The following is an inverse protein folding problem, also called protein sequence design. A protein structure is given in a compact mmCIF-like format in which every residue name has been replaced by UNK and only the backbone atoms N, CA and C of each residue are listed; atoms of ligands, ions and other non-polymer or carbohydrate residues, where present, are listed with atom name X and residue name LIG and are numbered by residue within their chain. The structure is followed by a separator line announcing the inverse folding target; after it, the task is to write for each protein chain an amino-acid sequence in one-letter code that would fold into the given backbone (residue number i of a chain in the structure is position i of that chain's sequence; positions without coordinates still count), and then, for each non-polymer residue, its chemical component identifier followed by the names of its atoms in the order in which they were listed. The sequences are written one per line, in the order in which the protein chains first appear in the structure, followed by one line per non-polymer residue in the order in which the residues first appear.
data_IF_603683504013
#
_entry.id   IF_603683504013
#
_cell.length_a   1.000
_cell.length_b   1.000
_cell.length_c   1.000
_cell.angle_alpha   90.00
_cell.angle_beta   90.00
_cell.angle_gamma   90.00
#
_symmetry.space_group_name_H-M   'P 1'
#
loop_
_entity.id
_entity.type
_entity.pdbx_description
1 polymer ?
#
# COMPACT_ATOMS: atom_id res chain seq x y z
N UNK A 1 -11.38 7.54 -14.27
CA UNK A 1 -10.96 8.33 -12.93
C UNK A 1 -11.94 7.47 -12.64
N UNK A 2 -11.71 7.99 -10.97
CA UNK A 2 -12.48 8.15 -10.19
C UNK A 2 -13.31 9.37 -9.62
N UNK A 3 -13.94 9.48 -9.42
CA UNK A 3 -14.86 10.56 -8.58
C UNK A 3 -15.89 10.73 -8.29
N UNK A 4 -16.71 11.74 -7.78
CA UNK A 4 -17.60 11.59 -6.34
C UNK A 4 -18.96 10.51 -6.98
N UNK A 5 -19.27 10.14 -8.14
CA UNK A 5 -20.35 9.15 -8.52
C UNK A 5 -20.09 8.09 -8.13
N UNK A 6 -18.43 7.57 -8.45
CA UNK A 6 -17.71 6.36 -8.23
C UNK A 6 -17.80 6.02 -6.37
N UNK A 7 -17.54 6.99 -5.66
CA UNK A 7 -16.86 7.13 -4.65
C UNK A 7 -18.67 7.02 -4.03
N UNK A 8 -19.86 7.58 -4.20
CA UNK A 8 -20.80 6.87 -3.85
C UNK A 8 -21.55 5.54 -4.15
N UNK A 9 -21.37 5.31 -5.53
CA UNK A 9 -21.44 3.94 -5.79
C UNK A 9 -20.53 2.57 -4.89
N UNK A 10 -19.36 3.20 -4.61
CA UNK A 10 -18.83 2.30 -3.77
C UNK A 10 -19.43 1.92 -2.35
N UNK A 11 -19.71 3.16 -2.17
CA UNK A 11 -20.47 3.68 -0.37
C UNK A 11 -21.40 2.65 -0.13
N UNK A 12 -22.47 2.55 -1.48
CA UNK A 12 -24.02 1.79 -1.53
C UNK A 12 -23.80 0.52 -1.99
N UNK A 13 -22.59 0.08 -1.97
CA UNK A 13 -22.04 -1.69 -1.98
C UNK A 13 -21.64 -1.85 -0.55
N UNK A 14 -21.50 -0.69 0.36
CA UNK A 14 -20.79 -1.46 1.47
C UNK A 14 -21.96 -1.76 2.28
N UNK A 15 -22.08 -3.29 2.32
CA UNK A 15 -23.41 -3.94 3.80
C UNK A 15 -22.34 -4.42 4.68
N UNK A 16 -22.62 -3.69 5.97
CA UNK A 16 -22.18 -4.10 7.45
C UNK A 16 -21.91 -5.63 7.67
N UNK A 17 -21.23 -5.39 8.53
CA UNK A 17 -21.12 -7.13 9.20
C UNK A 17 -21.83 -7.34 10.43
N UNK A 18 -22.63 -8.38 10.84
CA UNK A 18 -23.05 -8.20 11.96
C UNK A 18 -22.37 -7.78 13.17
N UNK A 19 -22.65 -7.13 14.08
CA UNK A 19 -22.00 -6.88 15.64
C UNK A 19 -21.89 -8.10 16.58
N UNK A 20 -22.72 -9.00 16.52
CA UNK A 20 -23.12 -10.07 17.18
C UNK A 20 -22.94 -11.43 16.02
N UNK A 21 -21.64 -12.27 16.16
CA UNK A 21 -21.41 -13.09 15.72
C UNK A 21 -20.31 -14.37 16.55
N UNK A 22 -19.85 -15.53 16.32
CA UNK A 22 -18.90 -16.12 17.16
C UNK A 22 -17.76 -15.86 17.06
N UNK A 23 -17.33 -15.25 16.37
CA UNK A 23 -15.87 -14.54 15.72
C UNK A 23 -15.68 -13.37 16.42
N UNK A 24 -16.60 -12.42 16.37
CA UNK A 24 -16.51 -11.10 17.53
C UNK A 24 -16.76 -11.53 19.21
N UNK A 25 -17.36 -12.72 19.27
CA UNK A 25 -17.51 -12.85 20.76
C UNK A 25 -15.94 -13.61 21.04
N UNK A 26 -15.32 -14.31 20.20
CA UNK A 26 -14.04 -15.18 20.21
C UNK A 26 -13.07 -14.18 20.59
N UNK A 27 -12.70 -13.22 19.98
CA UNK A 27 -12.02 -11.82 19.34
C UNK A 27 -12.37 -10.92 21.18
N UNK A 28 -13.13 -11.29 21.46
CA UNK A 28 -13.81 -10.31 22.39
C UNK A 28 -12.89 -10.77 24.27
N UNK A 29 -13.51 -12.23 23.75
CA UNK A 29 -12.48 -13.11 24.99
C UNK A 29 -11.37 -13.32 24.69
N UNK A 30 -10.00 -12.78 23.94
CA UNK A 30 -9.19 -12.52 23.67
C UNK A 30 -8.68 -11.73 24.39
N UNK A 31 -8.71 -10.84 23.64
CA UNK A 31 -8.78 -8.74 24.27
C UNK A 31 -8.87 -8.71 25.58
N UNK A 32 -9.84 -9.11 26.57
CA UNK A 32 -10.38 -9.39 27.94
C UNK A 32 -9.03 -9.96 28.61
N UNK A 33 -8.64 -11.62 27.87
CA UNK A 33 -7.57 -12.26 28.52
C UNK A 33 -6.51 -11.12 28.45
N UNK A 34 -6.34 -10.57 27.13
CA UNK A 34 -4.82 -9.99 27.25
C UNK A 34 -5.09 -8.27 28.26
N UNK A 35 -6.07 -8.16 28.40
CA UNK A 35 -6.01 -6.57 29.43
C UNK A 35 -5.61 -7.17 30.38
N UNK A 36 -6.72 -8.30 31.24
CA UNK A 36 -5.63 -8.86 32.70
C UNK A 36 -4.17 -8.59 32.58
N UNK A 37 -3.79 -9.72 31.83
CA UNK A 37 -2.08 -9.65 31.54
C UNK A 37 -1.30 -8.41 31.37
N UNK A 38 -2.00 -7.60 30.34
CA UNK A 38 -1.80 -6.28 30.73
C UNK A 38 -1.64 -5.54 31.90
N UNK A 39 -2.83 -5.04 32.48
CA UNK A 39 -2.56 -4.88 34.11
C UNK A 39 -2.01 -5.19 34.56
N UNK A 40 -1.90 -6.96 34.81
CA UNK A 40 -0.99 -7.42 35.88
C UNK A 40 0.87 -7.07 35.55
N UNK A 41 0.81 -6.70 34.44
CA UNK A 41 2.34 -6.37 34.13
C UNK A 41 2.46 -4.91 34.12
N UNK A 42 1.72 -4.15 34.23
CA UNK A 42 1.74 -2.40 34.12
C UNK A 42 1.16 -1.90 35.76
N UNK A 43 1.80 -1.55 36.61
CA UNK A 43 1.50 -0.71 37.61
C UNK A 43 0.96 0.82 37.80
N UNK A 44 0.88 0.77 36.79
CA UNK A 44 0.17 2.19 36.49
C UNK A 44 -1.48 2.24 35.17
N UNK A 45 -1.84 0.82 35.37
CA UNK A 45 -3.11 0.08 35.08
C UNK A 45 -3.82 -0.22 36.46
N UNK A 46 -4.91 0.50 36.47
CA UNK A 46 -5.81 0.37 38.00
C UNK A 46 -6.82 -0.65 37.95
N UNK A 47 -7.22 -1.12 36.94
CA UNK A 47 -8.02 -2.63 36.15
C UNK A 47 -8.00 -2.88 35.15
N UNK A 48 -7.79 -4.17 35.19
CA UNK A 48 -8.20 -4.91 33.60
C UNK A 48 -9.09 -4.30 32.85
N UNK A 49 -10.21 -3.75 33.06
CA UNK A 49 -11.47 -3.74 32.64
C UNK A 49 -11.13 -2.89 31.02
N UNK A 50 -11.81 -3.63 30.03
CA UNK A 50 -10.92 -3.28 28.98
C UNK A 50 -12.49 -2.27 28.37
N UNK A 51 -12.18 -1.60 28.15
CA UNK A 51 -13.35 -0.77 27.17
C UNK A 51 -13.37 -0.84 26.26
N UNK A 52 -14.73 -1.47 25.49
CA UNK A 52 -15.20 -1.65 24.73
C UNK A 52 -15.55 -0.21 23.59
N UNK A 53 -14.99 -0.05 22.45
CA UNK A 53 -14.98 1.00 21.56
C UNK A 53 -16.65 1.40 21.34
N UNK A 54 -16.83 2.39 21.40
CA UNK A 54 -18.50 3.23 21.57
C UNK A 54 -18.81 2.38 19.95
N UNK A 55 -18.03 2.34 18.74
CA UNK A 55 -18.52 1.80 17.31
C UNK A 55 -18.93 0.43 17.75
N UNK A 56 -18.43 -0.49 18.41
CA UNK A 56 -18.09 -1.96 18.37
C UNK A 56 -17.13 -2.44 17.75
N UNK A 57 -16.75 -3.31 18.02
CA UNK A 57 -16.07 -5.10 16.50
C UNK A 57 -17.51 -5.22 15.56
N UNK A 58 -16.49 -5.65 14.47
CA UNK A 58 -17.84 -6.13 13.44
C UNK A 58 -17.19 -7.57 13.02
N UNK A 59 -18.18 -8.42 12.40
CA UNK A 59 -17.79 -9.28 12.00
C UNK A 59 -16.29 -9.68 10.98
N UNK A 60 -16.46 -9.05 10.42
CA UNK A 60 -15.48 -8.34 9.14
C UNK A 60 -13.88 -8.16 9.83
N UNK A 61 -13.71 -7.32 10.86
CA UNK A 61 -12.69 -7.10 11.37
C UNK A 61 -12.43 -8.35 12.17
N UNK A 62 -13.20 -8.98 12.74
CA UNK A 62 -12.71 -9.97 14.38
C UNK A 62 -12.60 -11.16 13.37
N UNK A 63 -12.99 -11.78 12.34
CA UNK A 63 -13.01 -12.85 10.90
C UNK A 63 -11.56 -12.78 10.19
N UNK A 64 -11.53 -11.93 9.89
CA UNK A 64 -10.22 -11.38 9.52
C UNK A 64 -8.46 -11.67 10.17
N UNK A 65 -8.60 -10.68 11.64
CA UNK A 65 -8.01 -10.70 12.13
C UNK A 65 -7.65 -12.15 12.62
N UNK A 66 -8.69 -12.60 13.36
CA UNK A 66 -8.56 -14.21 13.96
C UNK A 66 -8.16 -15.15 13.08
N UNK A 67 -8.49 -15.22 11.80
CA UNK A 67 -7.89 -16.26 10.77
C UNK A 67 -6.29 -15.74 10.27
N UNK A 68 -6.04 -14.38 10.58
CA UNK A 68 -4.46 -14.30 10.74
C UNK A 68 -4.01 -14.66 11.83
N UNK A 69 -4.46 -14.65 13.24
CA UNK A 69 -3.72 -15.52 14.36
C UNK A 69 -3.73 -17.30 14.00
N UNK A 70 -4.70 -17.57 13.61
CA UNK A 70 -5.15 -19.26 13.53
C UNK A 70 -4.06 -19.52 12.01
N UNK A 71 -3.99 -18.95 11.54
CA UNK A 71 -2.86 -19.58 10.46
C UNK A 71 -1.04 -19.47 10.77
N UNK A 72 -1.24 -18.20 11.66
CA UNK A 72 -0.12 -18.14 12.07
C UNK A 72 0.84 -16.74 11.39
N UNK A 73 0.08 -16.18 10.98
CA UNK A 73 0.46 -14.74 10.18
C UNK A 73 0.89 -13.85 11.18
N UNK A 74 0.07 -13.67 12.28
CA UNK A 74 -0.23 -13.17 13.26
C UNK A 74 0.40 -13.54 14.59
N UNK A 75 0.88 -13.48 15.86
CA UNK A 75 0.81 -13.90 17.05
C UNK A 75 0.90 -12.87 17.75
N UNK A 76 0.05 -12.78 18.68
CA UNK A 76 -0.26 -11.52 20.12
C UNK A 76 0.51 -12.40 21.02
N UNK A 77 1.16 -11.62 22.13
CA UNK A 77 1.50 -11.96 23.38
C UNK A 77 1.00 -11.54 24.35
N UNK A 78 0.84 -12.04 25.60
CA UNK A 78 -0.03 -11.46 26.84
C UNK A 78 -0.54 -10.68 26.72
N UNK A 79 0.83 -9.60 26.69
CA UNK A 79 0.43 -8.54 26.83
C UNK A 79 -0.38 -7.39 26.07
N UNK A 80 -1.06 -8.20 24.45
CA UNK A 80 -1.58 -7.99 23.72
C UNK A 80 -1.22 -7.05 23.05
N UNK A 81 0.54 -7.35 22.64
CA UNK A 81 1.01 -7.07 21.34
C UNK A 81 1.23 -7.89 20.22
N UNK A 82 0.75 -7.60 19.04
CA UNK A 82 0.64 -8.73 17.68
C UNK A 82 2.49 -8.46 17.39
N UNK A 83 2.66 -9.67 16.59
CA UNK A 83 3.74 -9.59 16.00
C UNK A 83 3.42 -10.44 14.29
N UNK A 84 3.80 -9.72 13.21
CA UNK A 84 4.19 -10.25 12.10
C UNK A 84 5.08 -11.56 11.72
N UNK A 85 5.04 -12.46 12.01
CA UNK A 85 6.57 -13.32 11.77
C UNK A 85 6.92 -13.46 10.42
N UNK A 86 5.91 -13.08 9.62
CA UNK A 86 6.00 -13.86 8.23
C UNK A 86 6.22 -12.53 7.13
N UNK A 87 5.91 -11.11 7.84
CA UNK A 87 5.97 -9.98 7.05
C UNK A 87 7.56 -9.77 6.94
N UNK A 88 7.93 -8.81 6.41
CA UNK A 88 9.25 -7.87 6.41
C UNK A 88 9.85 -7.73 7.06
N UNK A 89 10.51 -8.45 7.96
CA UNK A 89 10.89 -7.43 9.65
C UNK A 89 11.77 -5.80 9.83
N UNK A 90 10.61 -5.09 10.41
CA UNK A 90 11.05 -4.08 10.83
C UNK A 90 12.05 -3.93 11.76
N UNK A 91 13.20 -2.84 11.90
CA UNK A 91 13.83 -3.24 12.84
C UNK A 91 13.97 -1.71 13.32
N UNK A 92 14.04 -1.47 14.98
CA UNK A 92 14.03 -2.80 15.96
C UNK A 92 12.22 -3.14 15.81
N UNK A 93 12.30 -4.59 16.22
CA UNK A 93 11.41 -5.48 15.49
C UNK A 93 9.87 -4.96 15.75
N UNK A 94 8.85 -5.46 14.76
CA UNK A 94 7.70 -5.18 14.73
C UNK A 94 7.00 -5.48 15.17
N UNK A 95 6.34 -5.07 17.03
CA UNK A 95 5.61 -5.28 17.89
C UNK A 95 4.76 -3.98 18.24
N UNK A 96 3.45 -4.54 17.64
CA UNK A 96 2.63 -3.43 17.58
C UNK A 96 1.20 -3.69 18.79
N UNK A 97 1.30 -2.79 19.48
CA UNK A 97 0.15 -2.55 20.87
C UNK A 97 -1.37 -2.72 20.12
N UNK A 98 -1.65 -3.67 20.69
CA UNK A 98 -2.90 -3.94 20.20
C UNK A 98 -3.96 -3.39 21.41
N UNK A 99 -3.18 -3.18 22.59
CA UNK A 99 -3.86 -2.56 23.99
C UNK A 99 -3.28 -1.28 24.23
N UNK A 100 -3.98 -0.20 25.16
CA UNK A 100 -3.41 0.81 25.60
C UNK A 100 -4.24 1.31 26.73
N UNK A 101 -3.61 1.57 27.67
CA UNK A 101 -4.25 2.25 29.02
C UNK A 101 -4.72 3.41 28.46
N UNK A 102 -5.72 3.70 29.38
CA UNK A 102 -7.03 4.27 28.86
C UNK A 102 -7.77 4.59 30.52
N UNK A 103 -7.43 5.91 30.70
CA UNK A 103 -8.14 6.44 32.41
C UNK A 103 -7.74 5.17 33.18
N UNK A 104 -8.40 4.01 33.86
CA UNK A 104 -8.25 3.55 35.23
C UNK A 104 -8.29 2.11 34.17
N UNK A 105 -8.70 1.46 33.39
CA UNK A 105 -8.97 0.91 32.51
C UNK A 105 -7.83 0.63 31.59
N UNK A 106 -8.24 -0.40 30.41
CA UNK A 106 -7.84 -0.63 29.31
C UNK A 106 -8.52 -0.39 27.48
N UNK A 107 -7.88 0.08 27.07
CA UNK A 107 -8.63 0.74 25.40
C UNK A 107 -8.18 -0.69 24.36
N UNK A 108 -8.60 -1.17 23.41
CA UNK A 108 -8.35 -1.60 22.14
C UNK A 108 -7.79 -0.40 20.95
N UNK A 109 -6.59 -1.02 20.59
CA UNK A 109 -6.25 -0.43 19.23
C UNK A 109 -7.52 -1.23 18.10
N UNK A 110 -8.68 -0.27 17.54
CA UNK A 110 -8.98 -1.10 16.56
C UNK A 110 -8.29 -0.91 15.13
N UNK A 111 -7.90 -0.01 14.92
CA UNK A 111 -6.78 -0.15 13.71
C UNK A 111 -5.99 -1.18 13.24
N UNK A 112 -5.04 -1.39 14.52
CA UNK A 112 -4.63 -2.80 14.12
C UNK A 112 -5.40 -4.08 14.00
N UNK A 113 -6.54 -4.24 14.34
CA UNK A 113 -7.25 -5.06 14.09
C UNK A 113 -7.31 -5.45 12.92
N UNK A 114 -8.01 -4.29 11.96
CA UNK A 114 -8.39 -3.72 10.86
C UNK A 114 -7.40 -4.19 9.45
N UNK A 115 -5.78 -3.42 10.16
CA UNK A 115 -4.96 -3.72 9.21
C UNK A 115 -4.41 -4.87 9.49
N UNK A 116 -4.21 -5.72 10.33
CA UNK A 116 -3.60 -7.03 10.37
C UNK A 116 -4.56 -7.92 9.04
N UNK A 117 -5.87 -7.87 9.92
CA UNK A 117 -6.83 -8.60 9.13
C UNK A 117 -6.86 -8.57 7.47
N UNK A 118 -6.21 -7.08 7.27
CA UNK A 118 -6.06 -6.66 5.45
C UNK A 118 -4.88 -7.27 5.04
N UNK A 119 -3.73 -6.89 6.03
CA UNK A 119 -2.72 -7.68 5.92
C UNK A 119 -2.56 -9.19 5.35
N UNK A 120 -3.22 -9.50 5.95
CA UNK A 120 -3.78 -11.17 5.69
C UNK A 120 -4.31 -11.58 4.86
N UNK A 121 -5.34 -10.95 4.30
CA UNK A 121 -5.69 -10.88 3.40
C UNK A 121 -5.30 -10.72 1.85
N UNK A 122 -4.05 -9.96 1.41
CA UNK A 122 -3.35 -10.13 1.00
C UNK A 122 -2.14 -11.07 0.38
N UNK A 123 -2.08 -12.05 1.82
CA UNK A 123 -1.42 -12.97 1.56
C UNK A 123 -2.24 -14.23 1.11
N UNK A 124 -2.82 -14.51 1.36
CA UNK A 124 -3.93 -15.75 1.57
C UNK A 124 -4.57 -15.37 0.59
N UNK A 125 -5.56 -14.16 0.41
CA UNK A 125 -6.42 -14.27 -0.72
C UNK A 125 -5.86 -13.47 -2.44
N UNK A 126 -4.94 -12.68 -2.09
CA UNK A 126 -4.00 -11.74 -3.46
C UNK A 126 -3.10 -12.26 -3.67
N UNK A 127 -2.56 -13.83 -2.96
CA UNK A 127 -1.10 -14.32 -3.10
C UNK A 127 -0.07 -13.31 -3.08
N UNK A 128 0.20 -12.21 -2.48
CA UNK A 128 0.96 -11.74 -1.58
C UNK A 128 2.22 -12.86 -1.24
N UNK A 129 3.17 -12.51 -1.02
CA UNK A 129 4.35 -13.18 -0.20
C UNK A 129 4.61 -12.32 0.99
N UNK A 130 4.58 -12.62 2.42
CA UNK A 130 4.49 -11.83 3.43
C UNK A 130 5.78 -11.35 3.22
N UNK A 131 6.83 -12.13 2.56
CA UNK A 131 8.17 -11.68 2.47
C UNK A 131 8.43 -10.57 1.47
N UNK A 132 7.41 -10.26 0.81
CA UNK A 132 6.65 -8.93 -0.22
C UNK A 132 6.09 -7.73 0.46
N UNK A 133 5.70 -7.81 1.97
CA UNK A 133 5.04 -6.89 2.55
C UNK A 133 5.75 -6.24 3.24
N UNK A 134 6.10 -4.91 3.65
CA UNK A 134 6.55 -3.96 4.37
C UNK A 134 5.22 -3.72 5.81
N UNK A 135 5.04 -4.04 6.68
CA UNK A 135 3.91 -3.30 7.69
C UNK A 135 3.99 -2.14 8.60
N UNK A 136 3.26 -1.17 8.50
CA UNK A 136 3.48 0.04 9.58
C UNK A 136 4.61 0.82 9.16
N UNK A 137 5.04 0.69 7.77
CA UNK A 137 6.32 1.40 6.99
C UNK A 137 5.87 2.42 6.43
N UNK A 138 6.09 3.89 6.70
CA UNK A 138 6.04 4.90 5.88
C UNK A 138 4.52 5.43 6.65
N UNK A 139 3.70 6.58 5.05
CA UNK A 139 2.27 6.90 5.54
C UNK A 139 1.37 6.04 5.12
N UNK A 140 1.63 4.36 4.91
CA UNK A 140 0.16 4.09 4.92
C UNK A 140 0.60 2.71 5.81
N UNK A 141 -0.64 1.90 5.85
CA UNK A 141 -0.66 0.51 6.54
C UNK A 141 0.06 -0.82 6.16
N UNK A 142 0.36 -0.46 4.90
CA UNK A 142 1.18 -1.40 4.51
C UNK A 142 1.61 -1.43 2.86
N UNK A 143 2.91 -1.69 2.31
CA UNK A 143 3.49 -1.49 1.15
C UNK A 143 3.34 -3.36 0.42
N UNK A 144 3.34 -3.02 -0.47
CA UNK A 144 3.92 -4.13 -1.55
C UNK A 144 4.60 -3.95 -2.00
N UNK A 145 5.85 -5.14 -2.36
CA UNK A 145 7.16 -4.74 -3.24
C UNK A 145 6.95 -5.86 -4.76
N UNK A 146 7.25 -4.93 -5.64
CA UNK A 146 7.32 -5.91 -6.87
C UNK A 146 8.97 -6.28 -7.02
N UNK A 147 8.97 -6.91 -7.77
CA UNK A 147 10.14 -7.67 -8.67
C UNK A 147 11.55 -6.82 -8.60
N UNK A 148 11.51 -5.43 -8.49
CA UNK A 148 12.46 -4.84 -8.42
C UNK A 148 12.74 -4.07 -6.83
N UNK A 149 11.96 -4.70 -6.16
CA UNK A 149 12.19 -4.06 -4.53
C UNK A 149 11.78 -2.58 -4.16
N UNK A 150 11.10 -1.83 -5.48
CA UNK A 150 10.15 -0.68 -5.20
C UNK A 150 9.11 -1.25 -4.95
N UNK A 151 7.89 -0.63 -4.12
CA UNK A 151 6.59 -0.25 -3.56
C UNK A 151 5.70 0.02 -5.19
N UNK A 152 5.33 -1.17 -5.42
CA UNK A 152 3.93 -1.23 -6.33
C UNK A 152 2.59 -1.71 -5.55
N UNK A 153 2.38 -1.52 -4.24
CA UNK A 153 1.22 -1.87 -4.01
C UNK A 153 1.08 -0.62 -2.45
N UNK A 154 0.19 0.02 -2.29
CA UNK A 154 0.27 0.25 -0.81
C UNK A 154 -1.10 -0.19 -0.38
N UNK A 155 -1.38 -0.08 1.16
CA UNK A 155 -2.79 -0.42 1.52
C UNK A 155 -3.23 0.63 2.68
N UNK A 156 -4.22 0.96 2.44
CA UNK A 156 -4.58 1.94 4.05
C UNK A 156 -6.40 0.89 4.17
N UNK A 157 -5.86 0.68 5.63
CA UNK A 157 -6.90 -0.16 6.24
C UNK A 157 -7.84 1.14 7.31
N UNK A 158 -9.22 0.43 7.26
CA UNK A 158 -9.95 1.89 8.20
C UNK A 158 -11.18 0.94 8.47
N UNK A 159 -11.40 0.79 10.24
CA UNK A 159 -12.36 0.13 11.19
C UNK A 159 -13.73 0.92 10.03
N UNK A 160 -14.15 1.86 9.32
CA UNK A 160 -15.38 2.22 8.62
C UNK A 160 -15.13 2.52 7.19
N UNK A 161 -16.09 2.26 6.30
CA UNK A 161 -16.07 2.83 4.78
C UNK A 161 -16.72 4.45 5.16
N UNK A 162 -17.49 4.81 6.09
CA UNK A 162 -18.23 5.85 6.25
C UNK A 162 -17.99 6.43 7.59
N UNK A 163 -18.10 7.78 8.41
CA UNK A 163 -17.68 8.69 9.09
C UNK A 163 -16.35 9.30 9.28
N UNK A 164 -16.40 9.83 10.64
CA UNK A 164 -15.17 11.08 10.91
C UNK A 164 -13.74 10.94 10.60
N UNK A 165 -13.46 9.35 10.90
CA UNK A 165 -11.88 8.47 10.29
C UNK A 165 -12.41 7.36 9.34
N UNK A 166 -12.51 7.21 8.02
CA UNK A 166 -13.08 6.75 7.25
C UNK A 166 -12.46 6.61 5.73
N UNK A 167 -12.91 5.40 5.03
CA UNK A 167 -12.48 5.75 3.96
C UNK A 167 -13.21 6.62 2.50
N UNK A 168 -14.41 6.82 3.56
CA UNK A 168 -15.20 7.86 2.57
C UNK A 168 -14.28 9.44 2.58
N UNK A 169 -13.83 9.51 3.75
CA UNK A 169 -12.85 10.82 4.24
C UNK A 169 -11.66 10.85 3.54
N UNK A 170 -11.65 10.12 3.65
CA UNK A 170 -10.01 10.00 2.92
C UNK A 170 -10.06 9.75 1.34
N UNK A 171 -10.88 9.62 0.87
CA UNK A 171 -11.26 9.54 -0.67
C UNK A 171 -11.35 10.89 -1.16
N UNK A 172 -12.24 11.46 -0.50
CA UNK A 172 -12.80 12.31 -0.74
C UNK A 172 -11.43 13.83 -1.06
N UNK A 173 -10.88 13.56 0.46
CA UNK A 173 -10.01 14.68 0.48
C UNK A 173 -8.95 14.06 -0.42
N UNK A 174 -8.40 12.89 -1.20
CA UNK A 174 -7.70 12.91 -2.43
C UNK A 174 -8.26 13.05 -3.35
N UNK A 175 -9.91 13.09 -3.90
CA UNK A 175 -10.51 13.79 -4.96
C UNK A 175 -10.28 15.06 -4.72
N UNK A 176 -10.50 15.93 -3.92
CA UNK A 176 -9.85 17.58 -3.73
C UNK A 176 -8.59 17.82 -4.27
N UNK A 177 -7.92 17.11 -3.80
CA UNK A 177 -6.40 17.29 -3.73
C UNK A 177 -5.41 17.05 -5.67
N UNK A 178 -6.66 15.75 -5.88
CA UNK A 178 -6.25 15.43 -7.56
C UNK A 178 -6.80 16.74 -8.54
N UNK A 179 -7.56 17.31 -7.61
CA UNK A 179 -8.50 18.94 -8.84
C UNK A 179 -8.01 20.45 -8.60
N UNK A 180 -7.17 20.13 -6.93
CA UNK A 180 -6.53 21.51 -6.95
C UNK A 180 -4.95 21.17 -5.98
N UNK A 181 -4.20 21.44 -6.59
CA UNK A 181 -2.52 20.74 -6.36
C UNK A 181 -2.40 22.11 -5.23
N UNK A 182 -3.13 23.44 -4.93
CA UNK A 182 -2.60 24.40 -3.54
C UNK A 182 -3.32 23.81 -2.56
N UNK A 183 -4.02 23.26 -2.44
CA UNK A 183 -4.93 22.59 -1.15
C UNK A 183 -3.53 21.95 -0.13
N UNK A 184 -3.78 22.48 0.39
CA UNK A 184 -2.67 21.91 2.33
C UNK A 184 -2.87 20.25 1.92
N UNK A 185 -1.84 19.52 2.11
CA UNK A 185 -1.00 18.78 2.35
C UNK A 185 -0.62 17.96 3.77
N UNK A 186 -1.19 19.00 4.70
CA UNK A 186 -0.26 18.88 6.06
C UNK A 186 -1.30 17.85 6.55
N UNK A 187 -2.66 17.53 6.67
CA UNK A 187 -3.66 16.40 7.00
C UNK A 187 -2.86 15.38 7.16
N UNK A 188 -2.99 14.09 7.76
CA UNK A 188 -3.20 12.98 7.54
C UNK A 188 -2.93 12.22 6.15
N UNK A 189 -5.06 12.68 5.57
CA UNK A 189 -4.63 12.41 4.18
C UNK A 189 -4.07 12.73 3.06
N UNK A 190 -3.45 14.09 3.29
CA UNK A 190 -2.68 15.03 2.64
C UNK A 190 -1.19 14.61 2.46
N UNK A 191 -0.53 13.92 4.04
CA UNK A 191 0.61 13.09 3.90
C UNK A 191 0.70 12.45 2.95
N UNK A 192 -0.68 10.69 3.05
CA UNK A 192 -0.27 10.10 2.35
C UNK A 192 -0.77 10.37 0.97
N UNK A 193 -1.54 11.55 0.84
CA UNK A 193 -1.45 11.97 -0.98
C UNK A 193 0.30 12.30 -1.48
N UNK A 194 0.76 13.02 -0.75
CA UNK A 194 2.13 13.70 -1.16
C UNK A 194 2.93 12.07 -1.37
N UNK A 195 2.86 11.25 -0.04
CA UNK A 195 3.58 9.92 -0.30
C UNK A 195 3.31 8.82 -1.26
N UNK A 196 1.73 9.26 -1.88
CA UNK A 196 1.99 8.60 -2.97
C UNK A 196 2.04 9.51 -4.49
N UNK A 197 2.06 10.66 -4.46
CA UNK A 197 2.68 11.01 -5.63
C UNK A 197 4.49 10.38 -5.68
N UNK A 198 4.74 10.71 -4.74
CA UNK A 198 5.93 10.11 -4.34
C UNK A 198 6.34 8.44 -5.07
N UNK A 199 5.45 7.92 -4.27
CA UNK A 199 6.05 6.77 -4.96
C UNK A 199 5.46 6.18 -6.40
N UNK A 200 4.24 6.73 -7.21
CA UNK A 200 4.04 7.18 -8.41
C UNK A 200 4.95 7.67 -9.27
N UNK A 201 6.06 8.38 -9.00
CA UNK A 201 7.24 8.46 -9.89
C UNK A 201 8.20 7.49 -10.55
N UNK A 202 8.02 6.59 -9.68
CA UNK A 202 8.68 4.93 -9.86
C UNK A 202 7.75 4.28 -11.22
N UNK A 203 6.55 5.02 -11.33
CA UNK A 203 5.58 4.06 -12.45
C UNK A 203 4.47 3.97 -11.48
N UNK A 204 3.43 3.11 -12.11
CA UNK A 204 1.59 2.94 -11.60
C UNK A 204 1.88 2.37 -10.24
N UNK A 205 0.84 2.41 -9.07
CA UNK A 205 1.03 1.91 -7.72
C UNK A 205 -0.68 1.53 -7.67
N UNK A 206 -1.03 0.05 -7.35
CA UNK A 206 -2.03 -0.38 -6.85
C UNK A 206 -2.31 0.60 -5.50
N UNK A 207 -3.09 0.82 -4.83
CA UNK A 207 -3.87 1.96 -3.79
C UNK A 207 -4.98 0.58 -3.32
N UNK A 208 -5.03 0.00 -2.34
CA UNK A 208 -5.66 -1.11 -2.16
C UNK A 208 -6.47 -0.57 -0.52
N UNK A 209 -7.84 0.34 -0.70
CA UNK A 209 -8.73 0.68 0.72
C UNK A 209 -9.07 -0.44 1.13
N UNK A 210 -8.73 -0.79 2.69
CA UNK A 210 -9.75 -1.78 2.93
C UNK A 210 -11.00 -0.86 4.40
N UNK A 211 -12.01 -1.53 4.65
CA UNK A 211 -12.37 -1.47 5.67
C UNK A 211 -13.49 -2.73 6.16
N UNK A 212 -14.47 -2.61 7.27
CA UNK A 212 -15.66 -3.69 7.42
C UNK A 212 -16.45 -3.16 6.00
N UNK A 213 -16.34 -4.52 5.00
CA UNK A 213 -17.47 -4.36 4.08
C UNK A 213 -16.93 -3.61 2.74
N UNK A 214 -15.53 -3.38 2.95
CA UNK A 214 -15.20 -2.38 1.88
C UNK A 214 -13.81 -3.29 1.09
N UNK A 215 -13.70 -3.03 0.07
CA UNK A 215 -12.51 -3.27 -0.55
C UNK A 215 -12.47 -2.55 -2.20
N UNK A 216 -11.73 -2.03 -1.78
CA UNK A 216 -11.38 -0.96 -2.78
C UNK A 216 -10.32 -0.96 -3.48
N UNK A 217 -10.13 -1.54 -4.90
CA UNK A 217 -8.57 -1.10 -5.62
C UNK A 217 -8.99 0.03 -6.79
N UNK A 218 -7.72 0.78 -6.47
CA UNK A 218 -7.29 1.49 -7.25
C UNK A 218 -5.55 1.76 -8.33
N UNK A 219 -5.85 2.28 -9.17
CA UNK A 219 -4.24 2.63 -9.69
C UNK A 219 -4.27 4.16 -9.91
N UNK A 220 -3.12 3.96 -9.19
CA UNK A 220 -2.41 5.66 -8.64
C UNK A 220 -1.64 5.47 -10.20
N UNK A 221 -1.35 6.91 -10.84
CA UNK A 221 -0.30 6.70 -11.92
C UNK A 221 0.10 8.80 -11.77
N UNK A 222 1.50 9.02 -11.63
CA UNK A 222 1.42 9.98 -12.18
C UNK A 222 1.41 10.55 -13.20
N UNK A 223 0.40 11.47 -13.81
CA UNK A 223 0.33 12.38 -14.82
C UNK A 223 0.74 13.89 -14.71
N UNK A 224 1.97 14.58 -15.44
CA UNK A 224 2.77 15.60 -15.31
C UNK A 224 3.23 15.50 -13.77
N UNK A 225 2.06 16.72 -12.74
CA UNK A 225 2.69 16.69 -11.23
C UNK A 225 1.39 16.16 -10.68
N UNK A 226 0.37 15.30 -10.94
CA UNK A 226 -0.78 15.21 -10.69
C UNK A 226 -0.86 13.87 -10.53
N UNK A 227 -1.26 13.34 -9.20
CA UNK A 227 -1.80 11.43 -9.22
C UNK A 227 -3.06 11.87 -10.01
N UNK A 228 -3.14 10.81 -11.02
CA UNK A 228 -4.84 10.38 -11.32
C UNK A 228 -5.25 8.98 -10.48
N UNK A 229 -6.31 8.76 -10.01
CA UNK A 229 -6.53 7.73 -9.28
C UNK A 229 -7.61 6.78 -10.20
N UNK A 230 -7.78 5.58 -11.06
CA UNK A 230 -8.52 4.62 -11.40
C UNK A 230 -9.13 3.44 -11.11
N UNK A 231 -10.40 3.27 -10.95
CA UNK A 231 -10.75 1.73 -10.54
C UNK A 231 -9.63 0.75 -11.39
N UNK A 232 -9.89 -0.04 -10.18
CA UNK A 232 -9.10 -1.22 -10.75
C UNK A 232 -9.78 -2.48 -10.11
N UNK A 233 -8.61 -3.66 -11.07
CA UNK A 233 -9.26 -5.19 -10.41
C UNK A 233 -8.72 -5.13 -8.87
N UNK A 234 -9.05 -6.57 -8.76
CA UNK A 234 -8.58 -6.37 -7.04
C UNK A 234 -6.68 -6.87 -6.99
N UNK A 235 -5.84 -6.08 -6.31
CA UNK A 235 -4.13 -6.06 -6.10
C UNK A 235 -3.38 -7.26 -6.21
N UNK A 236 -4.26 -8.56 -6.81
CA UNK A 236 -3.71 -9.70 -6.97
C UNK A 236 -2.48 -10.24 -7.44
N UNK A 237 -1.55 -10.21 -6.69
CA UNK A 237 0.18 -10.03 -7.29
C UNK A 237 0.42 -10.30 -8.48
N UNK A 238 0.21 -11.25 -9.10
CA UNK A 238 0.17 -11.61 -10.84
C UNK A 238 -0.20 -10.65 -11.32
N UNK A 239 -1.73 -10.11 -11.31
CA UNK A 239 -1.73 -8.70 -11.60
C UNK A 239 -1.00 -7.38 -11.95
N UNK A 240 -0.60 -7.26 -10.34
CA UNK A 240 0.65 -6.37 -10.17
C UNK A 240 1.50 -6.29 -10.99
N UNK A 241 2.30 -7.79 -10.75
CA UNK A 241 3.04 -8.36 -11.65
C UNK A 241 3.11 -8.03 -13.43
N UNK A 242 1.84 -7.83 -13.83
CA UNK A 242 1.66 -8.21 -15.28
C UNK A 242 1.83 -6.27 -15.23
N UNK A 243 1.41 -5.15 -14.58
CA UNK A 243 1.50 -4.22 -14.52
C UNK A 243 2.90 -4.06 -14.79
N UNK A 244 3.66 -4.43 -14.25
CA UNK A 244 5.37 -4.01 -14.00
C UNK A 244 5.87 -4.29 -14.95
N UNK A 245 5.82 -5.66 -15.65
CA UNK A 245 5.98 -6.08 -16.82
C UNK A 245 5.84 -5.44 -17.97
N UNK A 246 4.21 -4.51 -17.88
CA UNK A 246 3.96 -4.17 -19.22
C UNK A 246 4.54 -2.92 -19.25
N UNK A 247 4.70 -2.37 -17.70
CA UNK A 247 5.40 -0.99 -17.71
C UNK A 247 6.67 -0.93 -18.05
N UNK A 248 7.41 -1.77 -18.21
CA UNK A 248 9.13 -2.00 -18.58
C UNK A 248 9.57 -1.70 -20.05
N UNK A 249 10.23 -0.82 -20.45
CA UNK A 249 11.18 -0.11 -21.52
C UNK A 249 10.95 -1.31 -22.09
N UNK A 250 10.72 -1.81 -22.76
CA UNK A 250 11.24 -2.31 -24.00
C UNK A 250 12.54 -1.94 -24.65
N UNK A 251 13.95 -2.83 -24.27
CA UNK A 251 15.07 -2.23 -25.17
C UNK A 251 15.48 -3.21 -25.84
N UNK A 252 16.10 -2.92 -26.92
CA UNK A 252 16.97 -3.92 -28.30
C UNK A 252 18.31 -3.18 -28.82
N UNK A 253 19.31 -3.90 -28.89
CA UNK A 253 20.55 -3.48 -29.63
C UNK A 253 20.16 -2.32 -30.03
N UNK A 254 21.09 -1.20 -29.79
CA UNK A 254 20.76 0.09 -30.29
C UNK A 254 21.26 -0.24 -31.86
N UNK A 255 20.09 0.77 -32.44
CA UNK A 255 20.18 0.77 -33.83
C UNK A 255 19.59 2.37 -34.49
N UNK A 256 20.55 2.89 -34.76
CA UNK A 256 20.12 4.31 -35.56
C UNK A 256 18.96 4.49 -36.11
N UNK A 257 18.88 3.18 -37.28
CA UNK A 257 17.29 3.47 -38.00
C UNK A 257 16.11 3.52 -36.86
N UNK A 258 15.93 2.89 -36.05
CA UNK A 258 14.71 3.08 -35.22
C UNK A 258 14.67 4.58 -34.85
N UNK A 259 15.57 5.55 -34.93
CA UNK A 259 15.41 7.09 -34.46
C UNK A 259 15.14 8.17 -35.34
N UNK A 260 14.22 8.80 -34.85
CA UNK A 260 13.82 10.01 -36.08
C UNK A 260 15.26 10.40 -36.67
N UNK A 261 15.44 10.66 -38.02
CA UNK A 261 16.79 11.87 -38.45
C UNK A 261 16.59 12.85 -37.69
N UNK A 262 18.06 13.25 -37.76
CA UNK A 262 18.54 14.71 -37.29
C UNK A 262 18.26 14.63 -35.48
N UNK A 263 18.23 13.43 -34.96
CA UNK A 263 18.15 13.59 -33.26
C UNK A 263 19.33 12.69 -32.98
N UNK A 264 19.97 13.13 -31.63
CA UNK A 264 21.41 12.72 -31.67
C UNK A 264 21.17 10.74 -31.30
N UNK A 265 20.22 10.53 -30.98
CA UNK A 265 20.16 9.54 -30.94
C UNK A 265 20.19 8.51 -32.29
N UNK A 266 19.89 9.04 -33.68
CA UNK A 266 19.95 8.76 -35.45
C UNK A 266 21.47 9.01 -35.46
N UNK A 267 21.99 9.69 -34.76
CA UNK A 267 23.47 10.61 -34.83
C UNK A 267 24.57 9.71 -34.23
N UNK A 268 24.19 8.52 -33.45
CA UNK A 268 24.96 7.44 -32.70
C UNK A 268 25.48 8.08 -31.34
N UNK A 269 24.40 8.96 -30.93
CA UNK A 269 24.90 9.28 -29.37
C UNK A 269 23.83 9.12 -28.30
N UNK A 270 23.69 8.95 -27.32
CA UNK A 270 22.82 8.58 -25.78
C UNK A 270 21.97 9.82 -26.17
N UNK A 271 20.39 10.03 -26.18
CA UNK A 271 20.13 10.82 -25.93
C UNK A 271 18.90 10.83 -25.17
N UNK A 272 19.25 9.97 -23.86
CA UNK A 272 18.57 9.94 -22.43
C UNK A 272 19.06 10.75 -21.79
N UNK A 273 20.13 10.91 -21.85
CA UNK A 273 21.39 12.02 -20.66
C UNK A 273 21.25 13.24 -21.41
N UNK A 274 20.85 13.29 -22.70
CA UNK A 274 21.17 14.71 -23.76
C UNK A 274 22.60 15.10 -24.10
N UNK A 275 22.45 16.06 -24.10
CA UNK A 275 23.73 17.13 -24.74
C UNK A 275 25.59 16.79 -23.93
N UNK A 276 25.30 16.29 -23.03
CA UNK A 276 26.22 16.38 -21.76
C UNK A 276 27.05 14.91 -21.80
N UNK A 277 26.34 13.78 -22.33
CA UNK A 277 26.30 12.82 -22.36
C UNK A 277 27.33 12.36 -23.37
N UNK A 278 28.19 11.68 -23.18
CA UNK A 278 30.10 11.15 -24.08
C UNK A 278 29.58 10.21 -24.19
N UNK A 279 28.61 9.33 -23.66
CA UNK A 279 28.78 7.46 -24.00
C UNK A 279 27.86 6.93 -24.98
N UNK A 280 28.76 5.82 -25.57
CA UNK A 280 28.16 5.38 -26.97
C UNK A 280 26.87 4.74 -26.15
N UNK A 281 25.99 4.69 -27.09
CA UNK A 281 24.39 4.11 -27.02
C UNK A 281 25.04 2.54 -27.34
N UNK A 282 24.28 1.72 -26.49
CA UNK A 282 24.05 0.12 -26.75
C UNK A 282 22.89 -0.22 -26.79
N UNK A 283 21.91 0.46 -26.28
CA UNK A 283 20.51 0.07 -26.73
C UNK A 283 19.44 1.06 -27.22
N UNK A 284 18.62 0.73 -27.98
CA UNK A 284 17.42 1.56 -28.72
C UNK A 284 16.04 1.17 -27.30
N UNK A 285 15.35 2.42 -27.34
CA UNK A 285 14.28 1.72 -26.50
C UNK A 285 13.18 2.84 -26.48
N UNK A 286 11.96 2.97 -25.96
CA UNK A 286 10.78 3.70 -26.62
C UNK A 286 10.46 4.28 -24.52
N UNK A 287 10.42 5.64 -24.52
CA UNK A 287 10.21 6.14 -23.52
C UNK A 287 8.80 6.33 -22.95
N UNK A 288 7.92 6.52 -21.92
CA UNK A 288 6.71 7.08 -21.46
C UNK A 288 6.14 7.51 -22.40
N UNK A 289 7.02 8.41 -22.80
CA UNK A 289 6.39 9.27 -24.03
C UNK A 289 5.96 9.08 -25.16
N UNK A 290 6.09 7.80 -25.54
CA UNK A 290 6.27 7.11 -26.69
C UNK A 290 7.69 7.61 -27.54
N UNK A 291 8.41 8.42 -27.12
CA UNK A 291 9.29 8.78 -28.06
C UNK A 291 10.42 7.87 -28.13
N UNK A 292 11.33 7.49 -29.39
CA UNK A 292 12.50 6.73 -29.11
C UNK A 292 13.69 7.29 -28.91
N UNK A 293 14.24 6.52 -27.82
CA UNK A 293 15.63 7.63 -27.01
C UNK A 293 16.66 5.84 -27.08
N UNK A 294 17.53 6.76 -27.01
CA UNK A 294 19.02 6.08 -27.45
C UNK A 294 19.61 6.05 -25.89
N UNK A 295 20.19 4.68 -25.17
CA UNK A 295 20.66 4.68 -24.20
C UNK A 295 22.18 4.08 -24.06
N UNK A 296 22.97 5.06 -23.01
CA UNK A 296 24.57 4.41 -23.37
C UNK A 296 24.82 3.48 -21.67
N UNK A 297 25.08 2.54 -21.50
CA UNK A 297 25.88 1.76 -20.70
C UNK A 297 25.20 2.21 -18.91
N UNK A 298 25.59 3.79 -19.09
CA UNK A 298 25.07 4.13 -17.46
C UNK A 298 23.80 4.28 -17.72
N UNK A 299 22.62 4.99 -18.89
CA UNK A 299 21.96 4.91 -18.81
C UNK A 299 21.16 3.92 -18.48
N UNK A 300 20.92 2.44 -19.02
CA UNK A 300 20.97 1.06 -18.96
C UNK A 300 21.13 0.61 -17.36
N UNK A 301 22.43 1.26 -16.55
CA UNK A 301 22.08 0.76 -15.62
C UNK A 301 21.22 1.74 -14.70
N UNK A 302 21.21 2.48 -14.64
CA UNK A 302 20.24 3.41 -13.77
C UNK A 302 18.60 2.97 -14.24
N UNK A 303 18.09 3.03 -15.39
CA UNK A 303 17.21 2.65 -16.03
C UNK A 303 16.73 0.63 -15.10
N UNK A 304 17.47 0.44 -15.25
CA UNK A 304 17.29 -1.09 -14.50
C UNK A 304 17.52 -0.71 -13.28
N UNK A 305 18.34 -0.04 -12.48
CA UNK A 305 18.56 0.12 -11.06
C UNK A 305 16.74 0.74 -10.70
N UNK A 306 16.15 1.56 -11.55
CA UNK A 306 15.07 2.22 -11.12
C UNK A 306 13.59 0.87 -11.55
N UNK A 307 14.09 -0.11 -12.06
CA UNK A 307 13.25 -1.18 -12.27
C UNK A 307 12.28 -1.10 -13.55
N UNK A 308 12.87 -0.22 -13.88
CA UNK A 308 11.91 0.76 -15.61
C UNK A 308 12.56 0.10 -17.03
N UNK A 309 13.30 -0.82 -16.86
CA UNK A 309 13.98 -1.62 -17.90
C UNK A 309 14.33 -3.17 -17.21
N UNK A 310 14.60 -4.04 -18.40
CA UNK A 310 14.84 -5.77 -17.66
C UNK A 310 16.48 -5.61 -17.89
N UNK A 311 16.92 -6.27 -16.95
CA UNK A 311 18.68 -6.70 -17.02
C UNK A 311 18.90 -6.98 -18.01
N UNK A 312 19.47 -6.57 -19.51
CA UNK A 312 20.01 -7.11 -20.53
C UNK A 312 20.59 -8.36 -20.35
N UNK A 313 19.85 -9.55 -21.20
CA UNK A 313 20.24 -10.98 -20.99
C UNK A 313 21.76 -10.81 -21.62
N UNK A 314 22.82 -11.89 -20.83
CA UNK A 314 24.43 -11.38 -20.92
C UNK A 314 24.27 -12.66 -22.09
#
# INVERSE_FOLDING_TARGET
MIDEVWLADALAGVAPGPTESPGVDRLMNILRSCADAFAARRSDVVSPKLFEPARGLRHDEASSFLAAVDSGFAQIDPAGFVTLPTVRVKRPTGRYALLAKSGSGVSVNHEYLVQVGAAYELVRDLAWSGGELDFERGEFDALGHGNSGRPVLVMEAKARATGRDSLETLVRAWLMFARDQTASTESNPGRKWTELQRLCSGGPVRVWLVADAARWALTARLVGSMVELAPAIEPHRANVQANEEASMIEAIAYDPDFHRPGTRAAGGACSWHGVTCQGTPVVSFQDQSGDRQSGCERSVRELVERGEMAAPQR
#
